data_IF_951808374669
#
_entry.id   IF_951808374669
#
_cell.length_a   1.000
_cell.length_b   1.000
_cell.length_c   1.000
_cell.angle_alpha   90.00
_cell.angle_beta   90.00
_cell.angle_gamma   90.00
#
_symmetry.space_group_name_H-M   'P 1'
#
loop_
_entity.id
_entity.type
_entity.pdbx_description
1 polymer ?
#
# COMPACT_ATOMS: atom_id res chain seq x y z
N UNK A 1 4.63 -16.52 11.00
CA UNK A 1 4.63 -15.58 10.42
C UNK A 1 3.98 -14.76 11.41
N UNK A 2 3.77 -13.87 11.61
CA UNK A 2 2.58 -12.69 12.06
C UNK A 2 2.09 -11.51 11.32
N UNK A 3 1.16 -10.97 11.24
CA UNK A 3 0.98 -9.65 11.31
C UNK A 3 0.33 -8.89 12.52
N UNK A 4 0.78 -7.91 12.78
CA UNK A 4 0.68 -6.43 13.81
C UNK A 4 0.76 -5.14 12.90
N UNK A 5 0.12 -4.15 13.60
CA UNK A 5 0.75 -2.96 13.49
C UNK A 5 2.10 -2.11 13.67
N UNK A 6 2.48 -1.52 13.18
CA UNK A 6 3.94 -1.08 13.06
C UNK A 6 3.88 -0.11 14.52
N UNK A 7 5.15 -0.34 14.89
CA UNK A 7 5.90 0.83 15.89
C UNK A 7 7.10 1.35 15.22
N UNK A 8 7.22 2.46 16.21
CA UNK A 8 8.73 3.35 15.69
C UNK A 8 9.76 2.58 15.95
N UNK A 9 9.84 1.09 16.90
CA UNK A 9 11.08 0.82 16.62
C UNK A 9 10.80 -0.29 15.23
N UNK A 10 9.99 -0.40 14.52
CA UNK A 10 10.31 -1.09 13.50
C UNK A 10 10.83 -0.63 12.15
N UNK A 11 10.90 0.83 12.24
CA UNK A 11 10.98 1.99 10.57
C UNK A 11 12.24 1.74 10.50
N UNK A 12 13.11 1.58 11.22
CA UNK A 12 14.53 0.97 10.68
C UNK A 12 14.59 -0.03 9.79
N UNK A 13 13.95 -0.80 10.39
CA UNK A 13 13.93 -2.22 9.41
C UNK A 13 12.55 -2.27 8.11
N UNK A 14 11.76 -1.28 7.96
CA UNK A 14 10.74 -0.47 6.98
C UNK A 14 11.79 -0.06 5.99
N UNK A 15 12.19 0.97 6.48
CA UNK A 15 13.27 1.62 5.70
C UNK A 15 13.96 0.93 4.93
N UNK A 16 14.29 -0.10 5.33
CA UNK A 16 15.90 -1.10 4.41
C UNK A 16 14.43 -2.38 3.54
N UNK A 17 13.24 -2.13 4.37
CA UNK A 17 12.72 -3.29 2.87
C UNK A 17 12.17 -2.44 2.19
N UNK A 18 11.58 -0.86 1.99
CA UNK A 18 11.51 0.26 1.48
C UNK A 18 12.59 -0.02 0.06
N UNK A 19 13.94 0.59 0.72
CA UNK A 19 15.40 0.71 -0.53
C UNK A 19 15.06 -0.82 -1.07
N UNK A 20 15.05 -1.56 -0.77
CA UNK A 20 15.35 -3.17 -1.40
C UNK A 20 14.14 -3.36 -2.87
N UNK A 21 13.33 -2.70 -2.10
CA UNK A 21 11.89 -2.70 -3.15
C UNK A 21 11.67 -1.58 -3.79
N UNK A 22 12.16 -0.68 -4.01
CA UNK A 22 11.48 0.67 -4.49
C UNK A 22 13.32 1.09 -5.28
N UNK A 23 12.85 1.40 -6.33
CA UNK A 23 14.13 3.06 -6.68
C UNK A 23 14.34 4.01 -6.49
N UNK A 24 15.67 5.04 -5.86
CA UNK A 24 15.41 5.41 -5.15
C UNK A 24 13.68 6.91 -5.28
N UNK A 25 13.95 7.44 -6.51
CA UNK A 25 12.55 8.72 -6.43
C UNK A 25 12.00 8.32 -6.55
N UNK A 26 10.97 6.75 -6.15
CA UNK A 26 9.55 6.25 -5.57
C UNK A 26 9.62 6.14 -4.14
N UNK A 27 10.53 5.94 -3.46
CA UNK A 27 10.85 5.66 -1.82
C UNK A 27 10.33 6.19 -1.42
N UNK A 28 8.98 6.30 -0.29
CA UNK A 28 8.65 6.74 0.72
C UNK A 28 10.31 7.33 1.65
N UNK A 29 9.45 8.66 1.96
CA UNK A 29 10.56 8.89 3.49
C UNK A 29 10.47 8.81 4.49
N UNK A 30 11.02 8.63 5.58
CA UNK A 30 11.05 8.26 6.79
C UNK A 30 9.77 8.91 7.51
N UNK A 31 10.01 10.11 7.01
CA UNK A 31 8.72 11.53 7.88
C UNK A 31 7.61 10.49 7.24
N UNK A 32 7.33 10.65 6.23
CA UNK A 32 5.73 9.96 5.63
C UNK A 32 5.48 8.59 6.06
N UNK A 33 6.03 7.78 6.22
CA UNK A 33 5.68 6.63 6.99
C UNK A 33 5.57 6.75 8.30
N UNK A 34 6.07 7.81 9.43
CA UNK A 34 6.03 8.11 10.69
C UNK A 34 4.36 8.93 10.66
N UNK A 35 4.01 9.96 9.52
CA UNK A 35 2.77 10.18 9.51
C UNK A 35 1.61 9.44 9.06
N UNK A 36 2.28 8.76 8.02
CA UNK A 36 1.03 7.59 8.20
C UNK A 36 0.70 6.56 8.85
N UNK A 37 1.84 6.65 9.82
CA UNK A 37 1.70 5.29 10.82
C UNK A 37 0.95 5.79 12.22
N UNK A 38 1.05 7.70 11.94
CA UNK A 38 0.65 8.38 12.87
C UNK A 38 -1.00 8.85 13.07
N UNK A 39 -1.17 9.12 11.15
CA UNK A 39 -2.25 9.17 10.61
C UNK A 39 -3.31 7.73 10.89
N UNK A 40 -2.98 6.29 10.70
CA UNK A 40 -4.25 5.28 10.52
C UNK A 40 -3.33 4.34 11.25
N UNK A 41 -2.59 3.53 12.67
CA UNK A 41 -1.65 2.80 13.66
C UNK A 41 -2.17 1.72 12.65
N UNK A 42 -3.51 1.49 12.41
CA UNK A 42 -4.35 0.31 12.13
C UNK A 42 -4.30 -0.12 10.91
N UNK A 43 -3.81 0.93 10.40
CA UNK A 43 -3.57 0.69 8.45
C UNK A 43 -2.28 1.02 7.75
N UNK A 44 -1.12 0.67 9.00
CA UNK A 44 0.38 0.55 8.61
C UNK A 44 0.26 -0.79 9.65
N UNK A 45 0.87 -1.93 8.96
CA UNK A 45 1.31 -3.79 9.47
C UNK A 45 2.34 -3.64 8.73
N UNK A 46 2.58 -4.51 9.70
CA UNK A 46 4.38 -5.40 9.20
C UNK A 46 3.85 -6.50 9.25
N UNK A 47 4.89 -7.79 8.44
CA UNK A 47 4.84 -8.87 8.27
C UNK A 47 6.08 -9.23 9.20
N UNK A 48 5.99 -9.74 10.60
CA UNK A 48 7.41 -10.75 11.44
C UNK A 48 6.98 -12.08 10.91
N UNK A 49 8.68 -12.22 11.08
CA UNK A 49 8.78 -13.91 11.09
C UNK A 49 8.67 -14.10 12.78
N UNK A 50 9.06 -15.82 12.52
CA UNK A 50 9.13 -16.52 13.93
C UNK A 50 10.29 -16.01 14.92
N UNK A 51 11.28 -15.27 14.46
CA UNK A 51 12.41 -14.11 15.37
C UNK A 51 11.82 -13.51 15.84
N UNK A 52 10.52 -12.56 15.36
CA UNK A 52 10.54 -11.04 15.95
C UNK A 52 11.12 -9.94 14.42
N UNK A 53 11.50 -10.39 13.65
CA UNK A 53 12.11 -9.77 12.50
C UNK A 53 11.20 -9.40 11.43
N UNK A 54 11.09 -7.87 11.38
CA UNK A 54 9.97 -7.28 10.17
C UNK A 54 10.76 -7.67 8.63
N UNK A 55 10.03 -8.50 8.37
CA UNK A 55 10.27 -9.13 6.59
C UNK A 55 9.10 -7.84 5.50
N UNK A 56 8.31 -7.49 5.84
CA UNK A 56 7.16 -6.73 5.24
C UNK A 56 6.92 -5.68 5.53
N UNK A 57 5.95 -4.96 4.77
CA UNK A 57 5.26 -3.87 5.40
C UNK A 57 3.82 -3.68 4.56
N UNK A 58 2.99 -2.97 4.81
CA UNK A 58 1.76 -2.42 4.11
C UNK A 58 1.33 -1.22 4.98
N UNK A 59 1.20 -0.42 4.01
CA UNK A 59 0.84 0.94 4.42
C UNK A 59 -0.55 1.43 3.80
N UNK A 60 -1.60 2.00 4.68
CA UNK A 60 -3.00 2.31 4.20
C UNK A 60 -3.34 4.07 4.87
N UNK A 61 -3.88 4.38 4.16
CA UNK A 61 -5.52 5.54 4.97
C UNK A 61 -6.26 5.36 4.30
N UNK A 62 -7.23 6.34 5.32
CA UNK A 62 -8.77 5.88 4.64
C UNK A 62 -9.15 7.67 3.96
N UNK A 63 -9.96 7.19 2.98
CA UNK A 63 -10.41 8.68 2.16
C UNK A 63 -11.23 8.56 2.71
N UNK A 64 -12.12 9.95 2.25
CA UNK A 64 -13.91 9.85 2.12
C UNK A 64 -14.66 9.01 1.00
N UNK A 65 -14.11 9.41 -0.41
CA UNK A 65 -14.68 8.57 -1.34
C UNK A 65 -12.96 8.70 -2.74
N UNK A 66 -13.10 8.47 -4.00
CA UNK A 66 -12.64 8.35 -4.97
C UNK A 66 -12.36 9.79 -5.36
N UNK A 67 -11.04 10.15 -5.37
CA UNK A 67 -10.74 11.38 -5.71
C UNK A 67 -11.30 11.56 -7.22
N UNK A 68 -11.70 12.94 -7.68
CA UNK A 68 -12.05 13.58 -8.82
C UNK A 68 -10.55 13.67 -9.96
N UNK A 69 -9.29 14.07 -9.27
CA UNK A 69 -8.25 14.69 -9.56
C UNK A 69 -7.22 13.65 -8.92
N UNK A 70 -5.87 13.59 -10.08
CA UNK A 70 -4.83 12.73 -9.51
C UNK A 70 -3.52 12.82 -8.93
N UNK A 71 -3.69 14.35 -8.20
CA UNK A 71 -3.12 14.36 -7.85
C UNK A 71 -2.89 13.91 -6.20
N UNK A 72 -3.75 13.77 -5.92
CA UNK A 72 -4.01 12.51 -4.79
C UNK A 72 -3.00 11.44 -4.67
N UNK A 73 -2.67 10.91 -5.84
CA UNK A 73 -2.17 9.70 -6.04
C UNK A 73 -0.31 9.87 -5.96
N UNK A 74 0.10 11.18 -5.99
CA UNK A 74 1.43 12.00 -6.26
C UNK A 74 1.99 11.52 -4.90
N UNK A 75 3.30 10.89 -4.81
CA UNK A 75 4.13 10.85 -3.47
C UNK A 75 4.48 11.81 -2.57
N UNK A 76 4.78 11.50 -1.58
CA UNK A 76 5.09 12.94 -0.42
C UNK A 76 3.68 13.30 -0.08
N UNK A 77 2.36 13.24 -0.59
CA UNK A 77 1.37 13.81 -0.01
C UNK A 77 1.02 13.42 1.57
N UNK A 78 0.62 14.89 1.68
CA UNK A 78 0.15 14.81 3.57
C UNK A 78 -0.51 13.67 4.23
N UNK A 79 -0.35 12.81 4.43
CA UNK A 79 -1.55 11.78 5.23
C UNK A 79 -2.13 12.07 6.21
N UNK A 80 -2.15 13.16 6.82
CA UNK A 80 -2.47 13.73 7.97
C UNK A 80 -3.62 14.89 7.60
N UNK A 81 -3.35 15.40 6.34
CA UNK A 81 -4.43 16.24 5.47
C UNK A 81 -5.70 15.43 5.14
N UNK A 82 -5.34 13.87 4.46
CA UNK A 82 -6.01 13.33 3.21
C UNK A 82 -7.00 12.25 3.72
N UNK A 83 -6.12 11.29 5.70
CA UNK A 83 -6.87 10.62 6.44
C UNK A 83 -8.48 11.30 6.59
N UNK A 84 -9.37 10.48 6.51
CA UNK A 84 -10.37 10.79 6.81
C UNK A 84 -10.62 9.06 8.19
N UNK A 85 -11.05 9.52 9.42
CA UNK A 85 -11.01 8.49 10.28
C UNK A 85 -12.53 7.73 10.27
N UNK A 86 -13.64 8.23 9.51
CA UNK A 86 -15.05 7.45 8.79
C UNK A 86 -14.66 7.08 7.45
N UNK A 87 -13.44 7.08 6.75
CA UNK A 87 -13.40 6.98 5.27
C UNK A 87 -13.80 5.93 5.41
N UNK A 88 -14.82 5.16 3.70
CA UNK A 88 -15.01 3.84 3.32
C UNK A 88 -14.11 3.66 2.45
N UNK A 89 -13.22 4.54 1.91
CA UNK A 89 -12.57 4.05 1.02
C UNK A 89 -10.84 3.84 1.68
N UNK A 90 -10.75 2.56 1.54
CA UNK A 90 -9.02 2.38 2.19
C UNK A 90 -8.03 2.36 0.78
N UNK A 91 -7.54 3.42 0.76
CA UNK A 91 -6.37 3.76 0.08
C UNK A 91 -4.91 2.97 0.27
N UNK A 92 -4.66 2.16 -0.43
CA UNK A 92 -3.13 1.09 -0.22
C UNK A 92 -2.17 1.96 -0.74
N UNK A 93 -1.19 2.64 0.11
CA UNK A 93 -0.40 3.70 -0.28
C UNK A 93 1.05 3.37 -0.55
N UNK A 94 1.49 2.06 0.05
CA UNK A 94 3.04 1.18 -0.31
C UNK A 94 2.65 0.15 0.21
N UNK A 95 2.98 -1.24 -0.44
CA UNK A 95 3.35 -2.40 0.35
C UNK A 95 4.84 -3.00 -0.51
N UNK A 96 5.51 -3.57 0.89
CA UNK A 96 6.54 -4.64 0.20
C UNK A 96 6.76 -5.43 1.06
N UNK A 97 7.29 -6.72 0.52
CA UNK A 97 8.49 -7.48 0.83
C UNK A 97 10.01 -7.82 0.52
N UNK A 98 10.43 -8.47 1.54
CA UNK A 98 12.12 -8.42 1.83
C UNK A 98 12.24 -9.23 0.31
N UNK A 99 13.04 -9.27 -0.69
CA UNK A 99 13.85 -9.43 -1.92
C UNK A 99 13.38 -11.33 -1.39
N UNK A 100 14.49 -11.56 -0.18
CA UNK A 100 13.91 -13.34 0.05
C UNK A 100 12.77 -13.86 -0.16
N UNK A 101 11.44 -13.09 0.01
CA UNK A 101 10.27 -13.82 0.07
C UNK A 101 9.63 -14.07 -0.99
N UNK A 102 9.74 -13.02 -2.06
CA UNK A 102 9.51 -12.67 -3.41
C UNK A 102 9.05 -13.90 -4.01
N UNK A 103 8.51 -14.06 -5.16
CA UNK A 103 8.38 -14.95 -6.07
C UNK A 103 7.71 -16.37 -5.22
N UNK A 104 7.09 -16.76 -3.71
CA UNK A 104 6.65 -17.62 -3.53
C UNK A 104 5.35 -17.73 -2.86
N UNK A 105 4.53 -16.66 -3.39
CA UNK A 105 3.18 -16.27 -3.63
C UNK A 105 2.44 -15.66 -2.05
N UNK A 106 4.11 -15.42 -1.17
CA UNK A 106 2.92 -14.90 -0.06
C UNK A 106 2.47 -13.26 -0.22
N UNK A 107 3.55 -12.66 -1.11
CA UNK A 107 2.78 -11.09 -1.29
C UNK A 107 1.43 -11.19 -1.52
N UNK A 108 0.54 -12.17 -2.38
CA UNK A 108 -0.80 -12.12 -2.63
C UNK A 108 -1.50 -12.43 -0.96
N UNK A 109 -1.25 -13.62 -0.46
CA UNK A 109 -1.36 -13.83 1.01
C UNK A 109 -1.38 -12.92 1.70
N UNK A 110 0.21 -12.30 2.12
CA UNK A 110 0.61 -10.96 3.34
C UNK A 110 -0.81 -9.72 3.33
N UNK A 111 -0.85 -9.58 1.49
CA UNK A 111 -1.52 -8.29 1.01
C UNK A 111 -3.40 -8.81 1.28
N UNK A 112 -3.58 -10.21 1.23
CA UNK A 112 -4.73 -10.33 1.70
C UNK A 112 -5.30 -10.31 2.84
N UNK A 113 -4.35 -10.91 4.01
CA UNK A 113 -4.27 -10.64 5.28
C UNK A 113 -4.30 -9.47 6.26
N UNK A 114 -3.59 -8.48 5.82
CA UNK A 114 -3.60 -7.40 5.94
C UNK A 114 -4.87 -6.20 5.67
N UNK A 115 -5.92 -6.75 4.31
CA UNK A 115 -6.95 -5.98 4.25
C UNK A 115 -7.79 -6.81 5.21
N UNK A 116 -7.85 -7.59 5.84
CA UNK A 116 -8.81 -8.53 6.27
C UNK A 116 -8.55 -7.75 7.66
N UNK A 117 -6.94 -7.58 8.66
CA UNK A 117 -6.34 -6.79 9.74
C UNK A 117 -6.84 -5.69 9.79
N UNK A 118 -7.49 -4.87 8.76
CA UNK A 118 -7.42 -3.86 8.90
C UNK A 118 -9.01 -3.34 8.87
N UNK A 119 -10.14 -3.73 7.91
CA UNK A 119 -11.36 -4.44 8.47
C UNK A 119 -11.81 -4.33 9.67
N UNK A 120 -11.33 -5.58 10.49
CA UNK A 120 -11.37 -5.50 11.90
C UNK A 120 -11.11 -4.20 12.52
N UNK A 121 -10.32 -3.35 12.55
CA UNK A 121 -10.29 -2.13 12.85
C UNK A 121 -11.56 -1.09 12.18
N UNK A 122 -11.58 -0.86 11.07
CA UNK A 122 -12.55 -0.03 10.53
C UNK A 122 -13.53 -0.49 9.50
N UNK A 123 -14.84 -1.03 10.05
CA UNK A 123 -15.51 -1.73 9.84
C UNK A 123 -16.48 -1.31 8.38
N UNK A 124 -16.59 0.38 8.37
CA UNK A 124 -16.60 0.58 7.95
C UNK A 124 -16.76 0.70 6.40
N UNK A 125 -15.06 0.20 5.88
CA UNK A 125 -14.84 0.29 4.51
C UNK A 125 -15.11 -0.96 3.81
N UNK A 126 -15.92 -0.33 2.05
CA UNK A 126 -16.69 -1.22 1.24
C UNK A 126 -15.79 -1.06 -0.22
N UNK A 127 -14.67 0.11 0.13
CA UNK A 127 -13.53 -0.40 -0.89
C UNK A 127 -12.26 -0.52 -0.57
N UNK A 128 -11.55 -0.58 -1.55
CA UNK A 128 -9.97 -0.42 -1.64
C UNK A 128 -9.67 -0.03 -3.29
N UNK A 129 -8.90 0.87 -2.80
CA UNK A 129 -8.11 1.74 -4.19
C UNK A 129 -6.42 1.75 -3.63
N UNK A 130 -5.64 1.66 -4.84
CA UNK A 130 -4.47 1.60 -5.23
C UNK A 130 -3.71 1.89 -6.93
N UNK A 131 -3.08 2.80 -6.87
CA UNK A 131 -2.00 2.88 -8.11
C UNK A 131 -1.03 2.16 -8.11
N UNK A 132 -0.94 1.50 -9.16
CA UNK A 132 0.46 1.02 -9.85
C UNK A 132 0.67 1.25 -11.37
N UNK A 133 2.57 0.56 -11.65
CA UNK A 133 2.86 1.21 -12.76
C UNK A 133 2.22 -0.15 -13.77
N UNK A 134 1.91 0.31 -14.66
CA UNK A 134 1.28 -0.39 -15.79
C UNK A 134 2.99 -1.42 -16.10
N UNK A 135 3.98 -0.79 -15.67
CA UNK A 135 4.93 -1.68 -16.20
C UNK A 135 5.50 -2.94 -14.80
N UNK A 136 4.92 -3.01 -13.70
CA UNK A 136 5.13 -3.92 -12.45
C UNK A 136 4.56 -4.68 -12.53
N UNK A 137 4.24 -5.61 -13.43
CA UNK A 137 3.66 -6.93 -13.88
C UNK A 137 3.19 -7.62 -12.52
N UNK A 138 4.68 -7.99 -11.82
CA UNK A 138 4.34 -8.94 -10.80
C UNK A 138 3.13 -8.43 -9.78
N UNK A 139 3.27 -7.10 -9.39
CA UNK A 139 2.51 -6.53 -8.36
C UNK A 139 0.91 -6.70 -8.90
N UNK A 140 0.70 -6.07 -10.61
CA UNK A 140 -0.85 -6.08 -11.20
C UNK A 140 -1.21 -7.52 -10.73
N UNK A 141 -0.69 -8.60 -11.33
CA UNK A 141 -1.09 -9.95 -10.60
C UNK A 141 -1.16 -10.49 -9.92
N UNK A 142 -0.75 -9.58 -8.46
CA UNK A 142 -1.27 -9.75 -7.28
C UNK A 142 -2.63 -9.22 -7.08
N UNK A 143 -2.90 -7.87 -7.68
CA UNK A 143 -4.17 -7.49 -7.64
C UNK A 143 -4.97 -7.98 -8.32
N UNK A 144 -4.87 -8.05 -9.91
CA UNK A 144 -5.96 -8.99 -10.49
C UNK A 144 -6.39 -10.54 -9.53
N UNK A 145 -5.71 -11.41 -9.27
CA UNK A 145 -5.94 -12.45 -8.28
C UNK A 145 -6.14 -12.16 -7.22
N UNK A 146 -6.79 -10.87 -6.83
CA UNK A 146 -7.42 -10.68 -5.44
C UNK A 146 -8.60 -9.68 -5.88
N UNK A 147 -8.65 -9.61 -6.99
CA UNK A 147 -10.14 -9.22 -7.64
C UNK A 147 -9.87 -7.48 -7.70
N UNK A 148 -8.95 -7.17 -7.85
CA UNK A 148 -9.08 -5.87 -8.44
C UNK A 148 -9.60 -5.85 -9.32
N UNK A 149 -9.83 -4.98 -10.24
CA UNK A 149 -10.24 -4.12 -11.46
C UNK A 149 -9.54 -3.04 -11.59
N UNK A 150 -8.71 -2.66 -12.85
CA UNK A 150 -8.49 -1.29 -13.60
C UNK A 150 -9.81 -0.29 -13.63
N UNK A 151 -10.00 0.90 -13.08
CA UNK A 151 -10.80 1.93 -13.25
C UNK A 151 -10.59 2.94 -14.05
N UNK A 152 -8.83 3.11 -13.76
CA UNK A 152 -8.12 4.63 -14.63
C UNK A 152 -7.17 4.56 -14.44
N UNK A 153 -6.60 5.03 -15.68
CA UNK A 153 -5.14 5.37 -16.59
C UNK A 153 -5.14 6.23 -16.27
N UNK A 154 -3.90 6.92 -15.84
CA UNK A 154 -2.97 8.00 -15.25
C UNK A 154 -2.00 7.98 -16.83
N UNK A 155 -2.09 8.56 -17.87
CA UNK A 155 -0.99 8.90 -18.37
C UNK A 155 0.47 9.40 -18.23
N UNK A 156 1.38 8.94 -18.20
CA UNK A 156 2.86 9.66 -17.46
C UNK A 156 3.05 9.91 -16.40
N UNK A 157 2.07 8.50 -15.41
CA UNK A 157 2.31 8.99 -13.91
C UNK A 157 3.04 8.68 -13.45
N UNK A 158 4.72 7.90 -14.06
CA UNK A 158 5.49 7.51 -13.25
C UNK A 158 6.61 7.77 -14.46
N UNK A 159 7.29 9.51 -14.20
CA UNK A 159 7.72 9.70 -15.41
C UNK A 159 8.97 8.95 -15.59
N UNK A 160 9.81 9.49 -16.68
CA UNK A 160 11.42 8.75 -17.38
C UNK A 160 12.53 8.85 -16.45
N UNK A 161 12.51 9.58 -15.41
CA UNK A 161 13.56 9.61 -14.48
C UNK A 161 12.83 8.68 -13.59
N UNK A 162 11.82 8.14 -13.34
CA UNK A 162 11.52 7.20 -12.59
C UNK A 162 11.18 5.70 -12.81
N UNK A 163 10.58 5.62 -14.10
CA UNK A 163 10.89 4.30 -14.75
C UNK A 163 11.14 4.46 -16.22
N UNK A 164 12.18 4.05 -16.57
CA UNK A 164 13.15 4.18 -17.77
C UNK A 164 11.68 4.25 -19.32
N UNK A 165 12.07 5.11 -19.71
CA UNK A 165 10.72 5.38 -20.96
C UNK A 165 9.74 6.02 -20.26
N UNK A 166 9.21 6.05 -18.92
CA UNK A 166 7.85 7.05 -18.64
C UNK A 166 6.82 4.89 -18.59
N UNK A 167 5.84 5.29 -17.44
CA UNK A 167 5.02 4.53 -17.51
C UNK A 167 3.64 5.32 -17.39
N UNK A 168 2.27 4.42 -17.74
CA UNK A 168 1.11 5.02 -16.99
C UNK A 168 1.03 4.03 -15.95
N UNK A 169 0.25 4.92 -14.91
CA UNK A 169 -0.46 5.01 -13.27
C UNK A 169 -1.29 4.11 -13.81
N UNK A 170 -1.96 2.62 -12.87
CA UNK A 170 -3.09 1.91 -13.79
C UNK A 170 -3.67 2.58 -11.71
N UNK A 171 -4.91 2.95 -11.86
CA UNK A 171 -5.75 3.29 -10.69
C UNK A 171 -6.84 1.51 -10.65
N UNK A 172 -6.33 1.06 -9.87
CA UNK A 172 -7.20 -0.39 -8.90
C UNK A 172 -8.14 -0.41 -8.11
N UNK A 173 -9.50 -0.81 -7.97
CA UNK A 173 -10.10 -0.99 -7.25
C UNK A 173 -10.52 -2.24 -6.66
N UNK A 174 -11.11 -2.71 -5.92
CA UNK A 174 -11.73 -3.99 -5.53
C UNK A 174 -12.93 -3.19 -4.24
N UNK A 175 -13.95 -3.64 -4.55
CA UNK A 175 -15.09 -3.61 -3.51
C UNK A 175 -14.92 -5.04 -2.55
N UNK A 176 -15.22 -4.89 -1.18
CA UNK A 176 -15.15 -6.13 -0.20
C UNK A 176 -17.00 -6.10 0.49
N UNK A 177 -16.97 -7.45 0.25
CA UNK A 177 -17.99 -7.90 0.74
C UNK A 177 -18.54 -7.42 2.20
N UNK A 178 -19.29 -7.35 2.36
CA UNK A 178 -19.99 -7.23 4.00
C UNK A 178 -19.62 -8.47 4.68
N UNK A 179 -18.68 -8.50 5.57
CA UNK A 179 -19.10 -8.95 6.89
C UNK A 179 -20.33 -9.47 7.48
N UNK A 180 -20.73 -10.20 6.76
CA UNK A 180 -22.33 -10.56 7.64
C UNK A 180 -21.74 -11.63 8.99
#
# INVERSE_FOLDING_TARGET
>A
MKIRPASSSDMERIMKIEENAFIPNIQETYQTFSCRMAAFPHGFLVLEDDRGAVQGYFSSELWEKLPDNNKVFILDHDPLKVHKADGKLLYVSSFALMGSLRGRGLGKLFFRECLKEVQKSATQIDQVILIVSQEWGSARHIYEGLDFKAIRQIPGFFPSDIIPGGADGIVMIKTLEENV
#
